data_IF_890356748050
#
_entry.id   IF_890356748050
#
_cell.length_a   1.000
_cell.length_b   1.000
_cell.length_c   1.000
_cell.angle_alpha   90.00
_cell.angle_beta   90.00
_cell.angle_gamma   90.00
#
_symmetry.space_group_name_H-M   'P 1'
#
loop_
_entity.id
_entity.type
_entity.pdbx_description
1 polymer ?
#
# COMPACT_ATOMS: atom_id res chain seq x y z
N UNK A 1 -2.12 -4.70 8.70
CA UNK A 1 -2.32 -6.16 9.76
C UNK A 1 -3.53 -6.71 9.86
N UNK A 2 -4.02 -7.73 10.32
CA UNK A 2 -4.88 -8.65 10.65
C UNK A 2 -6.56 -8.09 10.43
N UNK A 3 -6.77 -6.98 11.19
CA UNK A 3 -7.78 -6.11 11.30
C UNK A 3 -8.13 -5.52 9.80
N UNK A 4 -7.89 -5.33 8.72
CA UNK A 4 -7.62 -4.97 7.04
C UNK A 4 -8.27 -6.21 6.73
N UNK A 5 -7.29 -7.47 6.27
CA UNK A 5 -7.62 -8.60 6.30
C UNK A 5 -9.13 -8.60 6.68
N UNK A 6 -9.64 -8.43 7.64
CA UNK A 6 -10.85 -8.84 8.14
C UNK A 6 -12.20 -8.19 7.35
N UNK A 7 -11.83 -6.89 7.72
CA UNK A 7 -13.00 -6.08 6.97
C UNK A 7 -13.09 -5.73 5.51
N UNK A 8 -11.59 -6.13 4.84
CA UNK A 8 -11.76 -6.57 3.18
C UNK A 8 -12.37 -7.96 3.20
N UNK A 9 -12.51 -8.85 3.64
CA UNK A 9 -13.23 -10.39 3.43
C UNK A 9 -14.38 -10.07 3.37
N UNK A 10 -15.17 -9.36 4.24
CA UNK A 10 -16.40 -9.14 4.41
C UNK A 10 -17.39 -8.30 3.36
N UNK A 11 -16.31 -7.11 3.57
CA UNK A 11 -17.00 -6.31 1.57
C UNK A 11 -16.46 -6.89 0.69
N UNK A 12 -15.45 -8.01 0.20
CA UNK A 12 -14.86 -8.39 -0.57
C UNK A 12 -16.39 -9.27 -1.57
N UNK A 13 -17.10 -9.93 0.17
CA UNK A 13 -18.30 -11.10 -0.87
C UNK A 13 -19.60 -9.96 -1.28
N UNK A 14 -19.73 -9.03 -0.92
CA UNK A 14 -21.07 -8.09 -0.72
C UNK A 14 -21.47 -7.45 -2.55
N UNK A 15 -20.22 -6.26 -1.96
CA UNK A 15 -20.23 -4.84 -2.92
C UNK A 15 -18.87 -5.53 -4.65
N UNK A 16 -18.22 -5.99 -3.78
CA UNK A 16 -16.91 -6.16 -4.80
C UNK A 16 -17.20 -7.53 -5.84
N UNK A 17 -17.81 -7.86 -5.70
CA UNK A 17 -18.11 -9.68 -6.71
C UNK A 17 -19.10 -8.61 -7.51
N UNK A 18 -19.48 -7.75 -7.28
CA UNK A 18 -20.82 -7.21 -8.47
C UNK A 18 -20.29 -5.99 -9.55
N UNK A 19 -18.73 -5.72 -9.19
CA UNK A 19 -18.17 -4.13 -10.34
C UNK A 19 -17.13 -5.90 -10.75
N UNK A 20 -17.17 -4.86 -12.61
CA UNK A 20 -16.56 -5.36 -13.65
C UNK A 20 -14.86 -5.57 -13.12
N UNK A 21 -14.54 -6.69 -12.64
CA UNK A 21 -12.93 -6.72 -12.66
C UNK A 21 -12.39 -7.44 -13.28
N UNK A 22 -11.12 -6.70 -13.25
CA UNK A 22 -9.85 -7.57 -14.22
C UNK A 22 -9.77 -9.18 -14.51
N UNK A 23 -9.77 -9.35 -15.51
CA UNK A 23 -9.10 -11.00 -15.10
C UNK A 23 -8.13 -11.81 -14.27
N UNK A 24 -6.53 -10.20 -14.94
CA UNK A 24 -5.23 -10.94 -14.14
C UNK A 24 -5.31 -10.97 -12.80
N UNK A 25 -6.51 -10.24 -12.10
CA UNK A 25 -6.22 -9.93 -10.64
C UNK A 25 -5.75 -11.41 -9.94
N UNK A 26 -4.56 -11.19 -8.70
CA UNK A 26 -4.06 -12.23 -7.45
C UNK A 26 -5.36 -12.21 -7.08
N UNK A 27 -5.90 -14.01 -6.70
CA UNK A 27 -6.40 -14.54 -6.13
C UNK A 27 -6.28 -13.35 -4.66
N UNK A 28 -7.73 -13.46 -4.12
CA UNK A 28 -7.73 -12.93 -2.48
C UNK A 28 -6.86 -13.51 -1.64
N UNK A 29 -6.58 -14.97 -1.37
CA UNK A 29 -5.70 -15.12 -0.62
C UNK A 29 -4.28 -14.94 -0.63
N UNK A 30 -3.69 -14.50 -1.79
CA UNK A 30 -2.75 -13.75 -1.78
C UNK A 30 -2.22 -12.75 -1.21
N UNK A 31 -3.02 -11.72 -1.12
CA UNK A 31 -2.71 -10.41 -0.34
C UNK A 31 -2.84 -10.78 1.52
N UNK A 32 -3.05 -11.83 2.18
CA UNK A 32 -2.50 -12.43 3.13
C UNK A 32 -1.39 -12.52 3.58
N UNK A 33 -0.53 -13.78 2.71
CA UNK A 33 0.91 -14.10 2.72
C UNK A 33 1.64 -12.45 2.39
N UNK A 34 0.98 -12.31 1.46
CA UNK A 34 2.13 -10.97 0.57
C UNK A 34 2.03 -9.84 1.53
N UNK A 35 1.27 -9.66 2.13
CA UNK A 35 1.64 -7.86 3.22
C UNK A 35 2.06 -8.86 4.38
N UNK A 36 1.87 -9.80 4.84
CA UNK A 36 2.88 -10.52 6.04
C UNK A 36 4.56 -10.24 5.61
N UNK A 37 5.05 -10.61 4.49
CA UNK A 37 6.49 -11.03 3.87
C UNK A 37 6.50 -8.71 4.23
N UNK A 38 5.53 -8.63 3.16
CA UNK A 38 5.86 -6.93 3.12
C UNK A 38 6.32 -5.82 4.56
N UNK A 39 5.23 -6.31 5.48
CA UNK A 39 5.41 -6.02 6.94
C UNK A 39 6.77 -6.57 7.22
N UNK A 40 7.36 -7.83 7.43
CA UNK A 40 8.32 -8.23 7.76
C UNK A 40 9.80 -7.49 7.16
N UNK A 41 9.85 -7.50 5.95
CA UNK A 41 10.43 -6.33 5.14
C UNK A 41 10.50 -4.89 5.56
N UNK A 42 9.27 -4.28 5.68
CA UNK A 42 9.15 -2.82 6.32
C UNK A 42 10.00 -2.64 7.88
N UNK A 43 9.50 -3.57 8.49
CA UNK A 43 9.92 -3.60 9.83
C UNK A 43 11.53 -3.65 9.90
N UNK A 44 12.10 -4.73 9.38
CA UNK A 44 13.07 -4.77 9.47
C UNK A 44 14.66 -3.72 8.63
N UNK A 45 13.64 -3.50 7.45
CA UNK A 45 14.21 -2.17 6.67
C UNK A 45 14.37 -1.22 8.24
N UNK A 46 13.03 -0.77 8.86
CA UNK A 46 13.59 0.58 9.48
C UNK A 46 14.20 0.09 10.58
N UNK A 47 14.81 -0.87 11.30
CA UNK A 47 15.08 -1.79 12.24
C UNK A 47 16.83 -1.30 11.60
N UNK A 48 17.15 -1.63 9.92
CA UNK A 48 18.30 -1.78 9.63
C UNK A 48 18.62 0.13 9.35
N UNK A 49 18.01 1.41 9.26
CA UNK A 49 18.19 2.33 9.58
C UNK A 49 18.14 2.90 10.45
N UNK A 50 17.50 2.14 11.94
CA UNK A 50 17.29 3.00 13.17
C UNK A 50 18.98 2.64 13.61
N UNK A 51 19.95 1.46 13.12
CA UNK A 51 20.96 0.53 13.40
C UNK A 51 22.30 2.01 12.83
N UNK A 52 21.98 2.48 11.28
CA UNK A 52 22.87 3.01 10.30
C UNK A 52 22.81 4.43 10.74
N UNK A 53 21.56 4.82 10.83
CA UNK A 53 21.36 5.94 10.27
C UNK A 53 21.73 7.25 12.16
N UNK A 54 22.42 8.12 11.43
CA UNK A 54 22.98 8.92 12.93
C UNK A 54 22.34 10.57 12.86
N UNK A 55 21.47 10.66 14.03
CA UNK A 55 21.58 12.17 14.34
C UNK A 55 20.07 12.54 13.25
N UNK A 56 19.97 13.90 12.95
CA UNK A 56 18.29 14.27 12.23
C UNK A 56 17.93 13.19 10.88
N UNK A 57 18.75 12.75 10.38
CA UNK A 57 18.23 11.82 8.90
C UNK A 57 17.92 10.66 9.73
N UNK A 58 18.10 10.14 10.87
CA UNK A 58 17.24 8.65 11.41
C UNK A 58 15.93 9.41 11.83
N UNK A 59 15.85 10.70 12.39
CA UNK A 59 14.59 10.98 12.61
C UNK A 59 13.79 10.98 11.81
N UNK A 60 13.82 12.13 10.48
CA UNK A 60 13.59 12.05 9.38
C UNK A 60 12.89 10.75 8.44
N UNK A 61 14.24 9.48 8.87
CA UNK A 61 13.57 8.50 7.96
C UNK A 61 12.47 7.89 8.87
N UNK A 62 13.06 7.42 10.19
CA UNK A 62 11.60 7.10 11.01
C UNK A 62 10.02 7.27 11.03
N UNK A 63 10.59 9.56 11.16
CA UNK A 63 9.16 10.34 10.61
C UNK A 63 8.25 9.47 9.17
N UNK A 64 9.20 9.84 8.21
CA UNK A 64 8.62 9.24 6.85
C UNK A 64 8.04 7.66 6.71
N UNK A 65 8.78 6.40 7.45
CA UNK A 65 8.52 5.07 8.20
C UNK A 65 7.22 5.18 8.50
N UNK A 66 6.71 6.27 9.84
CA UNK A 66 5.76 5.98 10.27
C UNK A 66 4.00 6.74 10.08
N UNK A 67 4.66 7.69 8.89
CA UNK A 67 3.86 8.19 7.73
C UNK A 67 3.11 7.24 6.67
N UNK A 68 3.96 6.38 6.20
CA UNK A 68 3.84 5.39 5.45
C UNK A 68 3.42 4.37 5.76
N UNK A 69 3.59 3.79 7.11
CA UNK A 69 2.67 3.03 7.78
C UNK A 69 1.51 3.31 8.30
N UNK A 70 1.09 4.67 8.59
CA UNK A 70 -0.38 5.09 9.06
C UNK A 70 -1.05 5.85 7.43
N UNK A 71 -0.49 5.86 6.43
CA UNK A 71 -1.47 5.44 5.01
C UNK A 71 -1.69 4.57 4.84
N UNK A 72 -0.94 3.60 4.74
CA UNK A 72 -1.18 2.08 4.44
C UNK A 72 -2.16 1.63 5.53
N UNK A 73 -2.72 2.26 6.74
CA UNK A 73 -3.92 1.80 7.75
C UNK A 73 -4.85 2.42 6.67
N UNK A 74 -4.53 4.08 6.65
CA UNK A 74 -5.89 4.52 5.96
C UNK A 74 -6.61 3.99 4.68
N UNK A 75 -5.91 3.05 3.86
CA UNK A 75 -5.94 2.85 2.20
C UNK A 75 -7.46 2.16 2.97
N UNK A 76 -6.86 0.96 3.50
CA UNK A 76 -8.23 -0.50 3.63
C UNK A 76 -9.78 0.82 4.25
N UNK A 77 -9.72 1.34 5.43
CA UNK A 77 -10.91 1.68 5.64
C UNK A 77 -11.85 2.58 4.15
N UNK A 78 -10.64 3.41 3.57
CA UNK A 78 -11.28 4.15 2.44
C UNK A 78 -11.79 4.06 1.18
N UNK A 79 -10.67 2.65 1.09
CA UNK A 79 -11.48 1.67 -0.18
C UNK A 79 -12.72 0.81 0.10
N UNK A 80 -12.82 0.33 1.34
CA UNK A 80 -13.93 -0.71 1.78
C UNK A 80 -15.02 -0.10 2.43
N UNK A 81 -14.72 1.09 3.17
CA UNK A 81 -15.65 1.68 4.20
C UNK A 81 -16.38 2.58 3.16
N UNK A 82 -15.83 3.35 2.65
CA UNK A 82 -16.53 4.65 1.82
C UNK A 82 -16.81 4.05 0.22
N UNK A 83 -16.20 2.89 -0.34
CA UNK A 83 -16.83 2.71 -1.07
C UNK A 83 -16.21 3.97 -2.65
N UNK A 84 -15.45 4.76 -2.18
CA UNK A 84 -15.53 6.16 -3.08
C UNK A 84 -14.16 6.05 -3.62
N UNK A 85 -13.89 5.30 -5.10
CA UNK A 85 -12.83 4.67 -5.41
C UNK A 85 -11.88 5.50 -5.86
N UNK A 86 -12.64 6.82 -6.32
CA UNK A 86 -11.46 8.10 -6.64
C UNK A 86 -10.65 8.89 -5.13
N UNK A 87 -10.57 8.36 -3.99
CA UNK A 87 -10.45 8.97 -3.24
C UNK A 87 -9.16 7.61 -2.77
N UNK A 88 -9.86 6.40 -2.90
CA UNK A 88 -8.75 5.49 -2.41
C UNK A 88 -7.89 5.32 -3.74
N UNK A 89 -7.64 5.64 -4.93
CA UNK A 89 -7.01 5.82 -6.07
C UNK A 89 -6.16 7.34 -5.82
N UNK A 90 -6.42 8.18 -5.01
CA UNK A 90 -5.71 9.22 -4.79
C UNK A 90 -4.41 9.04 -3.45
N UNK A 91 -5.04 8.30 -2.61
CA UNK A 91 -4.53 7.81 -1.20
C UNK A 91 -3.73 6.77 -1.68
N UNK A 92 -3.88 5.41 -2.69
CA UNK A 92 -2.87 5.13 -2.92
C UNK A 92 -1.93 5.10 -3.70
N UNK A 93 -1.63 6.25 -4.36
CA UNK A 93 -0.54 6.96 -5.47
C UNK A 93 0.35 7.66 -3.95
N UNK A 94 -0.58 8.34 -3.66
CA UNK A 94 0.40 9.11 -1.68
C UNK A 94 0.78 8.38 -0.94
N UNK A 95 0.45 6.88 -1.19
CA UNK A 95 1.24 6.08 -0.31
C UNK A 95 2.42 5.68 -1.00
N UNK A 96 2.30 5.08 -2.53
CA UNK A 96 3.29 4.91 -3.49
C UNK A 96 4.22 6.06 -3.39
N UNK A 97 3.87 7.40 -3.88
CA UNK A 97 5.05 8.27 -3.78
C UNK A 97 5.81 8.27 -2.20
N UNK A 98 4.76 8.08 -1.11
CA UNK A 98 5.67 8.13 -0.18
C UNK A 98 6.76 7.11 0.46
N UNK A 99 6.20 5.61 0.15
CA UNK A 99 6.97 4.61 -0.67
C UNK A 99 8.28 4.74 -1.22
N UNK A 100 8.14 5.55 -2.35
CA UNK A 100 9.52 5.85 -3.27
C UNK A 100 10.24 6.94 -3.05
N UNK A 101 9.99 8.09 -1.81
CA UNK A 101 10.09 9.07 -1.19
C UNK A 101 11.35 8.08 0.10
N UNK A 102 10.44 7.20 0.85
CA UNK A 102 11.39 6.42 1.77
C UNK A 102 12.80 5.48 1.39
N UNK A 103 12.17 5.24 0.04
CA UNK A 103 13.62 4.24 -0.64
C UNK A 103 14.79 5.46 -1.22
N UNK A 104 14.47 6.44 -1.42
CA UNK A 104 15.30 7.51 -2.03
C UNK A 104 16.00 7.80 -0.77
N UNK A 105 15.69 8.39 0.44
CA UNK A 105 16.00 9.08 1.91
C UNK A 105 16.44 7.36 2.41
N UNK A 106 16.57 6.24 2.20
CA UNK A 106 16.95 4.88 2.54
C UNK A 106 18.16 4.48 2.25
N UNK A 107 18.56 5.04 1.05
CA UNK A 107 19.61 4.49 -0.23
C UNK A 107 20.91 5.20 0.09
N UNK A 108 20.93 6.40 0.66
CA UNK A 108 22.70 7.26 1.09
C UNK A 108 22.91 6.69 2.40
N UNK A 109 21.89 5.93 3.37
CA UNK A 109 22.33 5.53 4.63
C UNK A 109 22.51 3.93 4.51
N UNK A 110 21.14 3.15 3.65
CA UNK A 110 21.82 1.87 3.57
C UNK A 110 20.87 1.23 2.38
N UNK A 111 21.96 0.84 1.98
CA UNK A 111 21.05 -0.02 0.41
C UNK A 111 20.17 -1.47 0.68
N UNK A 112 20.67 -1.95 1.60
CA UNK A 112 19.90 -2.78 1.84
C UNK A 112 18.46 -2.96 2.15
N UNK A 113 18.18 -1.73 3.37
CA UNK A 113 17.12 -1.24 3.64
C UNK A 113 16.37 -0.50 2.08
N UNK A 114 16.99 0.03 1.24
CA UNK A 114 16.02 0.34 0.10
C UNK A 114 15.71 -0.80 -0.45
N UNK A 115 16.80 -1.65 -0.85
CA UNK A 115 15.89 -2.73 -1.63
C UNK A 115 14.97 -3.77 -1.15
N UNK A 116 15.12 -3.53 0.76
CA UNK A 116 14.18 -4.48 1.05
C UNK A 116 12.57 -3.67 1.03
N UNK A 117 12.62 -2.35 0.79
CA UNK A 117 11.30 -1.99 0.07
C UNK A 117 10.85 -1.62 -1.30
N UNK A 118 11.49 -2.44 -2.10
CA UNK A 118 11.09 -2.31 -3.49
C UNK A 118 10.34 -3.10 -4.04
N UNK A 119 10.64 -4.59 -3.40
CA UNK A 119 9.14 -5.07 -3.57
C UNK A 119 7.70 -5.02 -3.18
N UNK A 120 7.83 -3.98 -2.14
CA UNK A 120 6.81 -3.19 -1.62
C UNK A 120 6.03 -2.64 -2.35
N UNK A 121 6.96 -1.43 -3.30
CA UNK A 121 7.04 -0.48 -4.19
C UNK A 121 6.03 -0.84 -5.27
N UNK A 122 6.48 -2.24 -5.60
CA UNK A 122 6.13 -3.37 -6.90
C UNK A 122 4.78 -3.77 -6.36
N UNK A 123 4.51 -4.04 -5.25
CA UNK A 123 3.07 -4.62 -5.23
C UNK A 123 2.16 -3.31 -4.51
N UNK A 124 2.56 -2.24 -4.25
CA UNK A 124 1.55 -0.74 -3.90
C UNK A 124 1.35 -0.04 -5.79
N UNK A 125 2.50 -0.76 -6.39
CA UNK A 125 2.32 0.05 -8.11
C UNK A 125 0.75 -1.20 -8.40
N UNK A 126 0.91 -2.66 -8.65
CA UNK A 126 -0.27 -3.31 -8.67
C UNK A 126 -1.71 -2.88 -8.49
N UNK A 127 -1.32 -2.67 -7.00
CA UNK A 127 -2.99 -2.35 -6.47
C UNK A 127 -3.40 -1.31 -6.75
N UNK A 128 -2.35 0.45 -6.75
CA UNK A 128 -2.86 1.47 -7.87
C UNK A 128 -3.40 1.49 -9.25
N UNK A 129 -2.35 0.50 -9.75
CA UNK A 129 -3.00 0.29 -11.46
C UNK A 129 -4.82 -0.47 -11.41
N UNK A 130 -4.54 -1.43 -10.76
CA UNK A 130 -5.68 -2.29 -10.10
C UNK A 130 -6.74 -1.53 -9.98
N UNK A 131 -6.84 -0.44 -8.92
CA UNK A 131 -8.11 0.27 -8.37
C UNK A 131 -8.15 1.86 -9.92
N UNK A 132 -7.18 1.85 -9.85
CA UNK A 132 -7.19 2.89 -11.50
C UNK A 132 -8.07 1.90 -12.60
N UNK A 133 -7.61 0.76 -12.45
CA UNK A 133 -8.84 0.26 -14.01
C UNK A 133 -10.19 0.17 -13.38
N UNK A 134 -10.48 -0.32 -11.50
CA UNK A 134 -11.66 -0.35 -11.36
C UNK A 134 -12.52 0.66 -11.62
N UNK A 135 -11.76 1.85 -11.00
CA UNK A 135 -12.27 3.36 -11.02
C UNK A 135 -12.22 3.73 -12.63
N UNK A 136 -12.00 3.50 -13.79
CA UNK A 136 -11.87 3.87 -14.95
C UNK A 136 -13.39 3.07 -15.59
N UNK A 137 -13.42 1.37 -15.05
CA UNK A 137 -14.84 0.72 -15.71
C UNK A 137 -15.44 1.26 -15.01
N UNK A 138 -15.76 1.97 -13.77
CA UNK A 138 -17.06 2.06 -13.24
C UNK A 138 -17.46 3.53 -13.18
N UNK A 139 -16.31 4.36 -14.04
CA UNK A 139 -16.63 5.83 -14.25
C UNK A 139 -17.83 5.81 -15.36
N UNK A 140 -18.17 5.16 -15.88
CA UNK A 140 -19.15 5.31 -17.09
C UNK A 140 -20.45 4.95 -16.99
N UNK A 141 -20.53 4.21 -15.84
CA UNK A 141 -22.24 3.74 -15.22
C UNK A 141 -22.57 5.24 -14.43
N UNK A 142 -22.12 5.99 -14.17
CA UNK A 142 -22.99 7.15 -13.66
C UNK A 142 -23.53 8.54 -14.70
N UNK A 143 -23.56 7.75 -16.23
CA UNK A 143 -24.25 8.68 -17.21
C UNK A 143 -25.70 7.97 -17.77
N UNK A 144 -26.39 7.61 -16.74
CA UNK A 144 -28.13 7.31 -17.67
C UNK A 144 -28.62 7.19 -15.77
#
# INVERSE_FOLDING_TARGET
>A
GLAGGYITKNNIKSWYEKLDRPSWRPPNWAFGPVWTILYTMMGYASYLIYRDAVGEYRNRALILYGSQLALNWLWTPIFFSYHKLGLAFGEILLLLANIGLCIGTFYPINRTASYLLVPYFGWVSLASTLTYQIWQRNKDKKST
#
